data_IF_255775730581
#
_entry.id   IF_255775730581
#
_cell.length_a   1.000
_cell.length_b   1.000
_cell.length_c   1.000
_cell.angle_alpha   90.00
_cell.angle_beta   90.00
_cell.angle_gamma   90.00
#
_symmetry.space_group_name_H-M   'P 1'
#
loop_
_entity.id
_entity.type
_entity.pdbx_description
1 polymer ?
#
# COMPACT_ATOMS: atom_id res chain seq x y z
N UNK A 1 13.65 -8.13 -11.30
CA UNK A 1 13.61 -9.28 -10.14
C UNK A 1 13.50 -7.74 -8.91
N UNK A 2 13.17 -7.28 -8.10
CA UNK A 2 13.49 -6.81 -7.02
C UNK A 2 13.68 -8.05 -5.72
N UNK A 3 15.12 -7.48 -5.34
CA UNK A 3 15.61 -8.31 -4.47
C UNK A 3 15.15 -7.48 -2.88
N UNK A 4 14.70 -8.81 -1.54
CA UNK A 4 14.63 -7.63 -0.22
C UNK A 4 15.46 -9.00 0.57
N UNK A 5 16.73 -8.79 0.61
CA UNK A 5 18.09 -9.64 1.11
C UNK A 5 18.27 -9.20 2.98
N UNK A 6 18.09 -7.71 2.77
CA UNK A 6 17.84 -6.96 4.13
C UNK A 6 16.79 -7.85 5.20
N UNK A 7 15.27 -7.61 4.48
CA UNK A 7 14.08 -7.65 4.77
C UNK A 7 13.96 -8.95 4.99
N UNK A 8 14.25 -10.08 4.43
CA UNK A 8 14.03 -11.23 4.67
C UNK A 8 15.51 -11.84 6.22
N UNK A 9 16.20 -10.82 5.65
CA UNK A 9 17.44 -10.85 6.65
C UNK A 9 16.46 -10.69 8.26
N UNK A 10 16.35 -9.44 8.16
CA UNK A 10 15.37 -9.05 9.37
C UNK A 10 14.42 -9.50 10.01
N UNK A 11 13.62 -10.14 9.51
CA UNK A 11 12.47 -11.01 9.57
C UNK A 11 12.99 -12.29 10.00
N UNK A 12 13.69 -12.79 9.53
CA UNK A 12 14.30 -14.25 10.13
C UNK A 12 14.92 -14.24 11.44
N UNK A 13 15.87 -12.99 11.61
CA UNK A 13 16.46 -13.07 12.74
C UNK A 13 15.79 -12.45 13.74
N UNK A 14 14.56 -11.49 13.39
CA UNK A 14 13.82 -11.05 14.68
C UNK A 14 12.90 -12.32 14.88
N UNK A 15 12.87 -13.56 14.18
CA UNK A 15 12.43 -15.03 14.78
C UNK A 15 13.23 -15.78 15.12
N UNK A 16 14.54 -15.10 15.75
CA UNK A 16 15.53 -16.28 16.15
C UNK A 16 16.11 -16.97 15.07
N UNK A 17 16.33 -16.83 13.56
CA UNK A 17 16.42 -17.59 12.91
C UNK A 17 17.86 -16.72 12.28
N UNK A 18 18.89 -17.79 12.42
CA UNK A 18 20.57 -16.52 11.34
C UNK A 18 20.38 -17.19 10.39
N UNK A 19 20.16 -16.29 9.06
CA UNK A 19 20.59 -16.52 7.45
C UNK A 19 22.53 -17.19 7.85
N UNK A 20 23.41 -16.98 8.33
CA UNK A 20 24.04 -17.48 8.34
C UNK A 20 24.34 -19.11 8.74
N UNK A 21 23.46 -19.88 9.32
CA UNK A 21 22.97 -20.53 9.07
C UNK A 21 23.02 -21.43 8.48
N UNK A 22 22.25 -21.22 7.05
CA UNK A 22 22.11 -21.58 6.05
C UNK A 22 24.01 -21.53 5.37
N UNK A 23 24.42 -20.37 5.58
CA UNK A 23 25.93 -19.99 4.49
C UNK A 23 26.59 -21.25 5.52
N UNK A 24 26.73 -21.60 6.74
CA UNK A 24 27.79 -22.21 7.11
C UNK A 24 27.18 -23.54 7.01
N UNK A 25 26.22 -24.19 6.16
CA UNK A 25 25.91 -25.76 5.94
C UNK A 25 25.02 -26.05 7.52
N UNK A 26 24.52 -25.26 8.41
CA UNK A 26 23.90 -26.00 9.27
C UNK A 26 21.87 -25.78 8.92
N UNK A 27 21.70 -25.29 8.02
CA UNK A 27 20.82 -25.01 7.45
C UNK A 27 20.47 -25.33 6.13
N UNK A 28 19.30 -26.29 5.51
CA UNK A 28 19.57 -26.51 4.43
C UNK A 28 19.05 -25.58 3.46
N UNK A 29 19.34 -25.85 2.02
CA UNK A 29 18.04 -24.46 1.36
C UNK A 29 17.11 -25.11 1.32
N UNK A 30 16.09 -26.19 1.31
CA UNK A 30 15.23 -26.23 1.28
C UNK A 30 14.29 -25.64 2.72
N UNK A 31 15.07 -25.78 3.98
CA UNK A 31 14.62 -25.20 4.92
C UNK A 31 14.78 -23.77 4.85
N UNK A 32 15.39 -23.39 4.45
CA UNK A 32 15.66 -21.59 4.28
C UNK A 32 14.17 -21.29 3.22
N UNK A 33 14.06 -21.75 2.24
CA UNK A 33 12.58 -21.93 1.16
C UNK A 33 11.37 -21.81 1.97
N UNK A 34 11.54 -22.92 2.75
CA UNK A 34 10.03 -22.98 3.62
C UNK A 34 9.97 -21.70 4.35
N UNK A 35 11.00 -21.15 4.63
CA UNK A 35 11.09 -19.98 5.93
C UNK A 35 10.82 -19.21 5.10
N UNK A 36 11.21 -18.54 4.02
CA UNK A 36 11.33 -17.63 3.08
C UNK A 36 9.33 -17.47 2.64
N UNK A 37 9.29 -18.94 2.12
CA UNK A 37 7.43 -19.08 1.72
C UNK A 37 6.57 -18.50 3.09
N UNK A 38 7.04 -19.00 4.27
CA UNK A 38 6.27 -18.58 5.40
C UNK A 38 5.71 -16.90 5.31
N UNK A 39 7.40 -16.25 5.20
CA UNK A 39 7.80 -14.67 5.27
C UNK A 39 6.68 -14.07 4.09
N UNK A 40 6.40 -14.87 2.89
CA UNK A 40 4.91 -14.32 1.94
C UNK A 40 3.60 -14.29 2.18
N UNK A 41 3.33 -15.66 3.67
CA UNK A 41 2.25 -15.42 3.77
C UNK A 41 2.00 -14.71 5.17
N UNK A 42 2.79 -13.95 5.48
CA UNK A 42 2.96 -13.07 6.82
C UNK A 42 2.65 -11.78 6.56
N UNK A 43 1.60 -11.35 7.08
CA UNK A 43 1.23 -9.47 6.29
C UNK A 43 1.74 -9.23 7.62
N UNK A 44 2.09 -9.55 8.15
CA UNK A 44 3.52 -8.71 9.22
C UNK A 44 4.62 -8.56 9.11
N UNK A 45 5.32 -9.55 7.86
CA UNK A 45 6.46 -9.33 7.54
C UNK A 45 7.31 -8.23 7.08
N UNK A 46 8.43 -7.85 7.33
CA UNK A 46 8.56 -6.91 6.69
C UNK A 46 8.91 -6.82 5.33
N UNK A 47 9.57 -8.09 4.70
CA UNK A 47 9.54 -8.24 3.46
C UNK A 47 8.34 -8.82 2.58
N UNK A 48 7.42 -9.11 3.28
CA UNK A 48 5.96 -8.91 2.64
C UNK A 48 5.36 -7.83 2.18
N UNK A 49 5.86 -6.49 3.39
CA UNK A 49 5.55 -5.53 3.40
C UNK A 49 6.20 -4.43 2.25
N UNK A 50 7.06 -4.56 2.04
CA UNK A 50 8.00 -4.10 1.18
C UNK A 50 8.02 -4.55 -0.26
N UNK A 51 7.80 -6.26 -0.46
CA UNK A 51 7.47 -6.58 -1.70
C UNK A 51 5.97 -6.13 -2.08
N UNK A 52 5.12 -5.98 -1.68
CA UNK A 52 3.64 -5.03 -1.85
C UNK A 52 3.46 -3.45 -1.37
N UNK A 53 4.98 -2.97 -1.67
CA UNK A 53 5.07 -1.20 -1.59
C UNK A 53 4.29 -0.89 -0.54
N UNK A 54 4.54 -1.22 0.60
CA UNK A 54 3.94 -1.19 1.86
C UNK A 54 2.22 -0.79 1.77
N UNK A 55 1.58 -1.45 0.71
CA UNK A 55 0.27 -1.34 0.71
C UNK A 55 -0.53 -2.10 1.48
N UNK A 56 -1.79 -2.11 1.52
CA UNK A 56 -2.65 -2.76 2.51
C UNK A 56 -2.96 -4.40 1.96
N UNK A 57 -3.03 -5.16 3.04
CA UNK A 57 -3.52 -6.48 2.80
C UNK A 57 -5.35 -6.10 2.65
N UNK A 58 -6.04 -7.69 1.74
CA UNK A 58 -7.09 -7.52 1.58
C UNK A 58 -8.16 -7.44 2.92
N UNK A 59 -7.68 -7.83 4.50
CA UNK A 59 -8.48 -7.63 5.47
C UNK A 59 -8.35 -6.36 5.58
N UNK A 60 -7.65 -5.50 5.43
CA UNK A 60 -7.23 -4.06 5.54
C UNK A 60 -8.43 -2.55 4.30
N UNK A 61 -7.93 -3.81 3.47
CA UNK A 61 -9.01 -2.83 2.05
C UNK A 61 -10.59 -3.38 2.60
N UNK A 62 -10.96 -4.49 3.43
CA UNK A 62 -12.68 -4.88 3.56
C UNK A 62 -12.75 -3.54 5.02
N UNK A 63 -12.21 -3.75 5.60
CA UNK A 63 -12.43 -2.93 6.52
C UNK A 63 -12.13 -1.65 6.59
N UNK A 64 -11.65 -0.78 5.69
CA UNK A 64 -11.77 0.93 4.75
C UNK A 64 -12.79 0.19 4.04
N UNK A 65 -13.03 0.02 3.03
CA UNK A 65 -14.80 -0.28 2.82
C UNK A 65 -15.59 0.35 3.61
N UNK A 66 -15.77 -0.83 4.30
CA UNK A 66 -17.09 -0.94 5.49
C UNK A 66 -16.94 0.54 6.50
N UNK A 67 -15.80 1.21 6.96
CA UNK A 67 -15.41 2.55 7.74
C UNK A 67 -16.47 3.21 6.31
N UNK A 68 -16.27 3.47 5.22
CA UNK A 68 -16.52 4.19 4.26
C UNK A 68 -17.42 4.18 3.60
N UNK A 69 -18.23 3.33 3.43
CA UNK A 69 -19.93 2.75 3.70
C UNK A 69 -20.76 3.16 4.82
N UNK A 70 -20.06 3.06 5.60
CA UNK A 70 -20.42 3.82 7.18
C UNK A 70 -20.76 5.62 7.09
N UNK A 71 -19.66 6.25 6.28
CA UNK A 71 -19.07 7.59 6.16
C UNK A 71 -20.34 7.79 5.30
N UNK A 72 -20.48 7.53 4.49
CA UNK A 72 -21.59 7.66 3.25
C UNK A 72 -22.97 7.59 3.95
N UNK A 73 -23.33 6.63 4.69
CA UNK A 73 -24.57 6.11 5.38
C UNK A 73 -25.04 7.49 6.15
N UNK A 74 -24.19 7.81 7.21
CA UNK A 74 -23.88 9.16 8.07
C UNK A 74 -24.20 10.43 7.06
N UNK A 75 -23.46 10.25 6.31
CA UNK A 75 -23.62 11.64 5.14
C UNK A 75 -25.13 11.76 4.44
N UNK A 76 -25.59 10.75 4.33
CA UNK A 76 -27.14 10.31 3.70
C UNK A 76 -27.94 10.58 4.46
N UNK A 77 -27.59 10.38 6.02
CA UNK A 77 -28.99 10.87 6.96
C UNK A 77 -28.63 12.56 7.17
N UNK A 78 -27.43 12.58 7.17
CA UNK A 78 -27.32 14.24 7.74
C UNK A 78 -28.13 15.09 6.89
N UNK A 79 -28.34 15.03 5.53
CA UNK A 79 -28.91 15.32 4.42
C UNK A 79 -30.12 15.28 4.24
N UNK A 80 -30.68 13.72 4.61
CA UNK A 80 -32.20 13.55 4.73
C UNK A 80 -32.58 14.69 6.01
N UNK A 81 -31.78 14.16 7.17
CA UNK A 81 -33.06 14.38 8.36
C UNK A 81 -32.38 16.25 8.96
N UNK A 82 -31.14 16.34 8.57
CA UNK A 82 -30.65 17.88 8.83
C UNK A 82 -30.83 18.64 7.66
N UNK A 83 -30.77 18.32 6.71
CA UNK A 83 -30.77 18.71 5.11
C UNK A 83 -29.20 20.15 5.39
N UNK A 84 -28.36 19.10 5.67
CA UNK A 84 -26.86 19.57 5.84
C UNK A 84 -26.26 18.57 4.93
N UNK A 85 -25.35 19.16 4.31
CA UNK A 85 -24.28 18.26 3.33
C UNK A 85 -23.24 18.12 3.66
N UNK A 86 -23.02 16.94 4.84
CA UNK A 86 -21.78 16.68 5.38
C UNK A 86 -20.93 15.98 4.72
N UNK A 87 -19.48 16.71 4.53
CA UNK A 87 -18.19 16.19 3.37
C UNK A 87 -17.43 15.46 4.25
N UNK A 88 -17.45 14.25 3.75
CA UNK A 88 -16.72 12.74 4.24
C UNK A 88 -15.43 13.00 3.38
N UNK A 89 -14.54 12.10 4.43
CA UNK A 89 -13.08 11.86 3.81
C UNK A 89 -13.34 10.35 3.60
N UNK A 90 -13.02 10.08 2.26
CA UNK A 90 -12.77 8.82 2.52
C UNK A 90 -11.43 8.20 2.95
N UNK A 91 -11.44 6.77 3.78
CA UNK A 91 -10.34 6.03 3.64
C UNK A 91 -9.86 5.55 2.88
N UNK A 92 -8.32 5.55 2.06
CA UNK A 92 -7.67 5.04 0.78
C UNK A 92 -6.41 4.22 1.16
N UNK A 93 -6.16 3.41 0.62
CA UNK A 93 -4.85 2.82 0.49
C UNK A 93 -3.67 3.63 0.80
N UNK A 94 -2.68 3.01 0.40
CA UNK A 94 -1.19 3.99 0.32
C UNK A 94 -1.15 3.85 -1.12
N UNK A 95 -1.29 2.69 -1.73
CA UNK A 95 -1.52 2.39 -3.28
C UNK A 95 -2.63 3.47 -4.17
N UNK A 96 -3.37 4.00 -3.39
CA UNK A 96 -4.58 4.42 -4.02
C UNK A 96 -4.49 5.74 -3.91
N UNK A 97 -3.70 6.63 -3.03
CA UNK A 97 -3.31 7.96 -2.49
C UNK A 97 -2.27 8.03 -2.84
N UNK A 98 -1.13 7.03 -3.44
CA UNK A 98 -0.09 7.38 -5.05
C UNK A 98 -0.89 7.63 -6.20
N UNK A 99 -1.92 6.82 -6.53
CA UNK A 99 -2.04 6.57 -7.76
C UNK A 99 -3.16 8.10 -7.92
N UNK A 100 -3.75 8.39 -6.97
CA UNK A 100 -4.38 10.09 -6.90
C UNK A 100 -3.50 10.79 -7.09
N UNK A 101 -2.41 10.89 -6.68
CA UNK A 101 -1.01 12.15 -6.34
C UNK A 101 -0.38 11.74 -7.93
N UNK A 102 -0.28 10.64 -8.83
CA UNK A 102 0.43 10.83 -9.98
C UNK A 102 -0.72 10.99 -10.96
N UNK A 103 -1.94 10.84 -10.74
CA UNK A 103 -2.92 11.40 -11.77
C UNK A 103 -3.10 12.76 -11.71
N UNK A 104 -3.15 13.69 -9.96
CA UNK A 104 -3.31 15.17 -10.13
C UNK A 104 -1.80 15.53 -10.93
N UNK A 105 -0.97 14.85 -10.81
CA UNK A 105 0.21 15.34 -11.43
C UNK A 105 0.10 15.11 -12.86
N UNK A 106 0.05 14.23 -13.54
CA UNK A 106 -0.36 14.44 -14.62
C UNK A 106 -1.23 15.42 -15.44
N UNK A 107 -2.50 15.09 -14.74
CA UNK A 107 -3.70 16.19 -15.04
C UNK A 107 -3.00 17.80 -15.17
N UNK A 108 -2.36 17.90 -13.91
CA UNK A 108 -1.26 19.25 -14.08
C UNK A 108 -0.58 19.64 -15.35
N UNK A 109 0.55 18.51 -15.85
CA UNK A 109 1.35 18.85 -16.92
C UNK A 109 0.28 18.64 -18.01
N UNK A 110 -0.79 18.19 -18.37
CA UNK A 110 -1.47 18.52 -19.63
C UNK A 110 -2.17 19.26 -19.46
N UNK A 111 -2.72 20.38 -18.68
CA UNK A 111 -3.23 21.84 -18.23
C UNK A 111 -1.85 22.46 -18.82
N UNK A 112 -0.92 22.43 -18.05
CA UNK A 112 0.42 23.64 -18.33
C UNK A 112 0.59 23.39 -19.57
N UNK A 113 0.44 22.05 -20.64
CA UNK A 113 0.87 22.06 -22.10
C UNK A 113 -0.25 22.24 -22.97
N UNK A 114 -1.22 22.68 -22.51
CA UNK A 114 -2.44 22.94 -23.16
C UNK A 114 -2.24 24.81 -23.30
N UNK A 115 -2.14 24.78 -22.12
CA UNK A 115 -2.23 26.32 -21.61
C UNK A 115 -1.00 27.33 -22.25
N UNK A 116 0.36 26.38 -22.32
CA UNK A 116 1.33 27.13 -23.49
C UNK A 116 1.19 26.96 -24.93
N UNK A 117 0.13 26.26 -25.31
CA UNK A 117 0.00 26.18 -26.64
C UNK A 117 -0.99 26.99 -26.95
N UNK A 118 -1.95 27.41 -26.16
CA UNK A 118 -3.13 28.68 -26.22
C UNK A 118 -2.28 30.18 -25.90
N UNK A 119 -1.62 30.10 -25.63
CA UNK A 119 -0.88 31.43 -25.41
C UNK A 119 0.96 31.47 -26.29
N UNK A 120 0.30 30.90 -27.45
CA UNK A 120 2.06 31.47 -28.31
C UNK A 120 2.34 32.50 -27.81
N UNK A 121 3.53 32.67 -27.36
CA UNK A 121 4.24 34.31 -27.56
C UNK A 121 4.06 35.08 -28.81
N UNK A 122 3.20 36.50 -28.79
CA UNK A 122 3.65 37.21 -29.52
C UNK A 122 4.99 37.48 -29.88
#
# INVERSE_FOLDING_TARGET
MRHFPREIEADLLFRGIDIFDWHQGRMSSRRLLVLIRALEADHKSTYWRERNDWDWNEEEYLRAAIVNEIRLLRADQAAIHAQHDMKIDMVSSPAQRKAEMDLAERTRQVREHIMKQLNPTK
#
